data_IF_574505615087
#
_entry.id   IF_574505615087
#
_cell.length_a   1.000
_cell.length_b   1.000
_cell.length_c   1.000
_cell.angle_alpha   90.00
_cell.angle_beta   90.00
_cell.angle_gamma   90.00
#
_symmetry.space_group_name_H-M   'P 1'
#
loop_
_entity.id
_entity.type
_entity.pdbx_description
1 polymer ?
#
# COMPACT_ATOMS: atom_id res chain seq x y z
N UNK A 1 6.63 7.39 -25.71
CA UNK A 1 5.75 8.59 -24.63
C UNK A 1 5.72 7.36 -23.01
N UNK A 2 6.03 6.51 -23.49
CA UNK A 2 5.64 5.02 -22.33
C UNK A 2 6.43 5.73 -21.06
N UNK A 3 8.14 6.23 -21.21
CA UNK A 3 9.24 6.18 -20.46
C UNK A 3 8.62 7.33 -19.10
N UNK A 4 7.80 7.85 -19.74
CA UNK A 4 7.40 9.01 -18.68
C UNK A 4 6.67 8.32 -17.57
N UNK A 5 5.56 7.18 -17.87
CA UNK A 5 5.02 6.52 -16.44
C UNK A 5 6.11 5.66 -15.42
N UNK A 6 6.65 5.31 -16.46
CA UNK A 6 8.07 4.55 -15.52
C UNK A 6 8.96 5.66 -14.53
N UNK A 7 9.32 6.60 -15.20
CA UNK A 7 10.46 7.37 -14.68
C UNK A 7 9.43 7.84 -13.23
N UNK A 8 8.04 8.13 -13.61
CA UNK A 8 7.28 8.81 -12.33
C UNK A 8 6.92 7.90 -11.26
N UNK A 9 6.92 6.20 -11.77
CA UNK A 9 6.60 5.16 -10.61
C UNK A 9 8.07 4.86 -10.25
N UNK A 10 8.83 4.82 -10.95
CA UNK A 10 10.09 5.23 -10.04
C UNK A 10 10.65 5.80 -8.85
N UNK A 11 10.36 7.37 -9.64
CA UNK A 11 10.13 8.52 -8.31
C UNK A 11 9.56 8.12 -7.26
N UNK A 12 8.34 7.42 -7.40
CA UNK A 12 7.55 7.69 -6.61
C UNK A 12 8.02 6.36 -5.63
N UNK A 13 8.43 5.76 -5.94
CA UNK A 13 9.46 4.32 -5.50
C UNK A 13 10.37 5.01 -4.50
N UNK A 14 11.39 5.44 -5.62
CA UNK A 14 12.29 6.02 -4.22
C UNK A 14 12.17 6.93 -3.49
N UNK A 15 11.36 7.96 -3.51
CA UNK A 15 10.41 8.71 -2.21
C UNK A 15 9.83 8.02 -1.08
N UNK A 16 9.56 6.60 -1.51
CA UNK A 16 9.05 5.86 -0.50
C UNK A 16 10.44 5.25 0.19
N UNK A 17 11.42 4.78 -0.26
CA UNK A 17 12.14 4.01 0.10
C UNK A 17 13.49 4.83 0.60
N UNK A 18 13.37 5.90 0.51
CA UNK A 18 14.57 7.17 1.04
C UNK A 18 13.97 7.83 2.33
N UNK A 19 12.52 7.36 2.50
CA UNK A 19 12.48 8.51 3.99
C UNK A 19 12.92 7.37 5.33
N UNK A 20 13.71 8.46 5.96
CA UNK A 20 14.36 7.39 6.88
C UNK A 20 14.20 8.27 8.78
N UNK A 21 12.94 7.75 8.77
CA UNK A 21 12.29 8.02 10.19
C UNK A 21 13.54 7.02 11.45
N UNK A 22 14.29 7.66 11.58
CA UNK A 22 15.52 7.21 12.33
C UNK A 22 14.73 6.95 13.92
N UNK A 23 14.77 6.16 14.21
CA UNK A 23 15.41 5.63 15.72
C UNK A 23 14.99 5.93 16.67
N UNK A 24 13.71 6.43 17.29
CA UNK A 24 13.76 6.63 19.24
C UNK A 24 12.44 6.12 19.50
N UNK A 25 11.73 5.50 18.88
CA UNK A 25 10.42 5.29 19.33
C UNK A 25 9.81 4.25 20.06
N UNK A 26 10.44 3.31 20.83
CA UNK A 26 10.32 2.17 21.52
C UNK A 26 9.08 2.12 21.67
N UNK A 27 7.96 2.77 22.50
CA UNK A 27 7.05 3.06 23.36
C UNK A 27 5.79 3.30 22.48
N UNK A 28 6.17 4.98 21.36
CA UNK A 28 5.91 5.01 19.88
C UNK A 28 5.66 4.09 18.65
N UNK A 29 6.26 2.84 19.12
CA UNK A 29 6.52 2.14 18.13
C UNK A 29 5.02 1.32 17.68
N UNK A 30 4.31 1.30 18.68
CA UNK A 30 2.97 0.24 18.36
C UNK A 30 1.83 1.22 17.90
N UNK A 31 1.60 2.24 18.09
CA UNK A 31 1.15 3.29 17.29
C UNK A 31 1.21 3.74 15.84
N UNK A 32 2.67 3.90 16.27
CA UNK A 32 3.72 4.27 14.97
C UNK A 32 3.53 3.45 13.42
N UNK A 33 3.03 1.59 14.17
CA UNK A 33 3.02 0.74 13.11
C UNK A 33 1.85 0.77 13.09
N UNK A 34 0.59 0.78 13.56
CA UNK A 34 -0.59 0.89 13.23
C UNK A 34 -0.80 2.04 12.32
N UNK A 35 -0.64 3.10 12.41
CA UNK A 35 -0.70 4.45 11.49
C UNK A 35 0.25 3.97 10.22
N UNK A 36 1.27 3.70 10.15
CA UNK A 36 2.11 3.14 8.99
C UNK A 36 1.15 1.72 8.45
N UNK A 37 0.88 0.84 8.80
CA UNK A 37 -0.22 -0.43 8.73
C UNK A 37 -1.18 0.29 7.56
N UNK A 38 -2.01 1.65 8.24
CA UNK A 38 -3.27 2.22 7.98
C UNK A 38 -3.54 2.51 6.51
N UNK A 39 -1.71 3.94 6.16
CA UNK A 39 -1.37 4.52 5.38
C UNK A 39 -1.03 3.46 4.21
N UNK A 40 -0.41 2.55 4.61
CA UNK A 40 -0.01 1.28 3.71
C UNK A 40 -1.58 0.88 2.91
N UNK A 41 -2.41 0.50 3.83
CA UNK A 41 -3.78 -0.25 3.48
C UNK A 41 -4.61 0.82 2.52
N UNK A 42 -4.42 2.02 2.71
CA UNK A 42 -4.79 3.01 1.92
C UNK A 42 -4.07 3.10 0.46
N UNK A 43 -3.15 2.78 0.64
CA UNK A 43 -1.95 3.04 -0.75
C UNK A 43 -2.43 1.48 -1.40
N UNK A 44 -2.34 0.93 -0.81
CA UNK A 44 -3.18 -0.49 -1.79
C UNK A 44 -4.48 -0.24 -2.57
N UNK A 45 -4.94 0.14 -1.30
CA UNK A 45 -6.82 0.57 -1.69
C UNK A 45 -6.78 1.08 -3.04
N UNK A 46 -5.98 2.78 -3.14
CA UNK A 46 -5.71 3.51 -4.26
C UNK A 46 -5.52 2.57 -5.33
N UNK A 47 -3.87 1.57 -4.93
CA UNK A 47 -3.41 0.86 -6.46
C UNK A 47 -4.44 0.24 -7.23
N UNK A 48 -5.66 -0.74 -6.46
CA UNK A 48 -7.14 -1.03 -6.60
C UNK A 48 -7.55 -0.54 -7.05
N UNK A 49 -8.12 0.57 -7.12
CA UNK A 49 -9.41 1.93 -7.59
C UNK A 49 -8.41 1.96 -8.89
N UNK A 50 -7.15 2.41 -9.03
CA UNK A 50 -6.55 2.83 -10.02
C UNK A 50 -6.22 2.02 -11.13
N UNK A 51 -6.19 1.10 -11.01
CA UNK A 51 -6.27 -0.42 -11.71
C UNK A 51 -7.79 -0.76 -12.45
N UNK A 52 -8.82 -0.69 -11.47
CA UNK A 52 -10.02 -0.18 -12.23
C UNK A 52 -10.33 0.76 -12.87
N UNK A 53 -9.84 1.85 -12.78
CA UNK A 53 -10.07 2.96 -13.77
C UNK A 53 -9.14 3.03 -14.76
N UNK A 54 -8.12 2.20 -15.14
CA UNK A 54 -7.32 1.97 -16.31
C UNK A 54 -8.27 1.25 -17.21
N UNK A 55 -8.31 0.18 -16.64
CA UNK A 55 -9.13 -1.08 -17.15
C UNK A 55 -10.27 -0.76 -17.69
N UNK A 56 -11.13 0.17 -16.60
CA UNK A 56 -12.74 0.92 -17.53
C UNK A 56 -12.57 2.26 -18.68
N UNK A 57 -10.98 2.75 -18.76
CA UNK A 57 -10.77 3.64 -19.35
C UNK A 57 -10.03 2.99 -20.87
N UNK A 58 -10.11 1.65 -21.02
CA UNK A 58 -9.62 0.67 -21.63
C UNK A 58 -7.66 0.70 -21.78
N UNK A 59 -6.94 1.43 -20.62
CA UNK A 59 -5.57 1.56 -20.84
C UNK A 59 -4.82 0.22 -20.58
N UNK A 60 -5.48 -0.61 -19.99
CA UNK A 60 -4.87 -1.88 -19.86
C UNK A 60 -5.98 -2.99 -20.12
N UNK A 61 -5.76 -4.39 -20.14
CA UNK A 61 -6.19 -5.56 -20.79
C UNK A 61 -7.26 -6.08 -19.09
N UNK A 62 -8.25 -6.88 -19.50
CA UNK A 62 -9.04 -7.63 -18.03
C UNK A 62 -8.09 -8.52 -17.84
N UNK A 63 -6.44 -8.95 -18.82
CA UNK A 63 -5.70 -9.42 -17.62
C UNK A 63 -4.90 -9.25 -17.00
N UNK A 64 -4.42 -8.13 -17.72
CA UNK A 64 -3.61 -7.42 -16.83
C UNK A 64 -4.22 -6.71 -15.41
N UNK A 65 -5.81 -6.69 -15.29
CA UNK A 65 -6.19 -6.25 -14.45
C UNK A 65 -6.23 -7.22 -13.39
N UNK A 66 -6.98 -8.05 -13.73
CA UNK A 66 -6.90 -9.54 -12.73
C UNK A 66 -5.24 -9.97 -12.03
N UNK A 67 -4.00 -9.64 -12.92
CA UNK A 67 -2.73 -9.80 -12.52
C UNK A 67 -2.68 -8.93 -11.79
N UNK A 68 -3.07 -7.47 -11.88
CA UNK A 68 -2.61 -6.74 -10.84
C UNK A 68 -3.35 -6.85 -9.61
N UNK A 69 -4.72 -7.06 -9.30
CA UNK A 69 -5.25 -7.67 -8.25
C UNK A 69 -4.75 -8.91 -8.08
N UNK A 70 -4.26 -9.82 -8.51
CA UNK A 70 -4.00 -10.89 -7.67
C UNK A 70 -2.41 -10.77 -7.06
N UNK A 71 -1.88 -9.65 -7.43
CA UNK A 71 -0.48 -9.32 -7.36
C UNK A 71 -0.69 -8.31 -5.83
N UNK A 72 -1.85 -7.59 -5.62
CA UNK A 72 -2.13 -6.65 -4.40
C UNK A 72 -2.89 -7.01 -3.20
N UNK A 73 -4.30 -8.58 -3.81
CA UNK A 73 -4.95 -9.32 -2.91
C UNK A 73 -4.01 -9.63 -1.48
N UNK A 74 -3.03 -10.39 -1.67
CA UNK A 74 -2.19 -11.27 -0.77
C UNK A 74 -1.42 -9.86 0.56
N UNK A 75 -0.99 -8.78 0.18
CA UNK A 75 -0.55 -7.87 0.70
C UNK A 75 -1.56 -6.83 1.23
N UNK A 76 -2.59 -6.75 0.62
CA UNK A 76 -3.74 -6.03 1.47
C UNK A 76 -4.50 -6.65 2.61
N UNK A 77 -4.35 -8.06 2.16
CA UNK A 77 -5.45 -9.71 3.35
C UNK A 77 -4.18 -8.88 4.35
N UNK A 78 -2.72 -9.20 4.43
CA UNK A 78 -1.76 -8.97 5.60
C UNK A 78 -1.75 -8.09 6.54
N UNK A 79 -2.05 -6.54 6.09
CA UNK A 79 -1.98 -5.30 6.19
C UNK A 79 -3.51 -5.41 6.95
N UNK A 80 -4.27 -5.81 6.53
CA UNK A 80 -5.47 -5.49 7.26
C UNK A 80 -5.65 -6.44 8.48
N UNK A 81 -5.10 -7.96 8.22
CA UNK A 81 -5.66 -8.73 9.19
C UNK A 81 -4.29 -8.05 10.70
N UNK A 82 -3.04 -7.65 10.20
CA UNK A 82 -2.48 -6.86 10.86
C UNK A 82 -2.91 -5.95 11.68
N UNK A 83 -3.65 -4.78 11.40
CA UNK A 83 -4.09 -3.78 11.74
C UNK A 83 -5.63 -4.10 13.19
N UNK A 84 -6.34 -5.55 12.11
CA UNK A 84 -7.12 -5.99 13.05
C UNK A 84 -6.40 -6.66 14.44
N UNK A 85 -5.51 -6.89 14.56
CA UNK A 85 -4.78 -7.70 15.82
C UNK A 85 -4.54 -6.53 16.29
N UNK A 86 -4.00 -5.64 15.64
CA UNK A 86 -3.54 -4.36 16.57
C UNK A 86 -4.39 -3.29 17.16
N UNK A 87 -5.81 -3.56 17.07
CA UNK A 87 -6.74 -3.22 17.44
C UNK A 87 -7.41 -3.92 18.36
N UNK A 88 -7.44 -5.41 18.32
CA UNK A 88 -7.49 -6.54 18.97
C UNK A 88 -7.00 -6.29 20.71
N UNK A 89 -5.67 -6.15 20.40
CA UNK A 89 -4.45 -5.71 21.40
C UNK A 89 -4.88 -4.23 22.16
N UNK A 90 -4.87 -3.08 21.48
CA UNK A 90 -5.75 -2.12 21.76
C UNK A 90 -6.52 -2.05 23.02
N UNK A 91 -7.51 -2.75 22.72
CA UNK A 91 -9.00 -3.18 23.04
C UNK A 91 -8.31 -3.83 24.64
N UNK A 92 -7.86 -5.29 24.66
CA UNK A 92 -7.05 -5.40 25.98
C UNK A 92 -6.81 -4.57 26.79
N UNK A 93 -6.14 -3.78 26.97
CA UNK A 93 -5.10 -3.26 28.00
C UNK A 93 -5.80 -2.15 28.53
#
# INVERSE_FOLDING_TARGET
MEWVVLVLVALGAGAFVALPRRSDARADTAAGDVIELAAERDGLLLALRELDEDAAAGRITAGDRLEGRRALGPRLREVTEALRQADALEVSR
#
